data_IF_627447610373
#
_entry.id   IF_627447610373
#
_cell.length_a   1.000
_cell.length_b   1.000
_cell.length_c   1.000
_cell.angle_alpha   90.00
_cell.angle_beta   90.00
_cell.angle_gamma   90.00
#
_symmetry.space_group_name_H-M   'P 1'
#
loop_
_entity.id
_entity.type
_entity.pdbx_description
1 polymer ?
#
# COMPACT_ATOMS: atom_id res chain seq x y z
N UNK A 1 21.54 -8.40 11.76
CA UNK A 1 20.66 -8.73 10.85
C UNK A 1 21.14 -8.50 9.31
N UNK A 2 21.38 -9.77 8.72
CA UNK A 2 21.49 -9.42 7.33
C UNK A 2 20.31 -8.74 6.54
N UNK A 3 20.97 -8.17 4.94
CA UNK A 3 20.65 -7.60 4.18
C UNK A 3 19.18 -8.74 3.31
N UNK A 4 18.94 -9.83 3.58
CA UNK A 4 17.91 -10.44 3.21
C UNK A 4 16.93 -10.53 4.19
N UNK A 5 17.35 -10.94 5.75
CA UNK A 5 16.57 -11.12 6.35
C UNK A 5 15.50 -9.49 6.88
N UNK A 6 16.32 -8.81 6.33
CA UNK A 6 15.89 -6.80 6.83
C UNK A 6 14.70 -6.61 5.03
N UNK A 7 14.57 -7.46 4.22
CA UNK A 7 14.27 -7.23 2.87
C UNK A 7 12.75 -8.59 3.11
N UNK A 8 13.30 -9.55 3.80
CA UNK A 8 11.73 -10.31 4.16
C UNK A 8 10.81 -10.22 5.00
N UNK A 9 11.87 -9.51 6.10
CA UNK A 9 10.83 -8.94 7.27
C UNK A 9 10.09 -6.70 6.63
N UNK A 10 10.51 -6.32 5.78
CA UNK A 10 9.86 -5.64 4.94
C UNK A 10 8.70 -5.98 4.42
N UNK A 11 9.13 -6.90 3.45
CA UNK A 11 7.56 -7.50 2.98
C UNK A 11 6.83 -8.11 3.57
N UNK A 12 7.36 -9.17 4.50
CA UNK A 12 6.32 -9.35 5.47
C UNK A 12 5.15 -8.24 6.47
N UNK A 13 5.70 -7.10 6.80
CA UNK A 13 5.13 -5.79 7.30
C UNK A 13 4.24 -5.97 6.10
N UNK A 14 4.64 -5.07 5.37
CA UNK A 14 3.63 -4.60 3.49
C UNK A 14 2.77 -5.60 3.72
N UNK A 15 2.73 -6.85 3.66
CA UNK A 15 2.14 -8.04 3.57
C UNK A 15 1.07 -7.89 4.54
N UNK A 16 1.02 -7.70 5.66
CA UNK A 16 0.71 -7.54 6.54
C UNK A 16 -0.84 -6.28 6.81
N UNK A 17 0.23 -5.48 6.22
CA UNK A 17 -0.60 -4.08 6.06
C UNK A 17 -1.49 -3.75 4.83
N UNK A 18 -1.14 -4.41 4.00
CA UNK A 18 -2.37 -5.13 2.38
C UNK A 18 -3.09 -5.49 2.99
N UNK A 19 -3.01 -6.21 3.59
CA UNK A 19 -4.14 -7.82 4.30
C UNK A 19 -5.18 -7.04 5.02
N UNK A 20 -4.76 -6.12 5.71
CA UNK A 20 -6.05 -5.39 6.63
C UNK A 20 -6.60 -3.90 6.10
N UNK A 21 -6.14 -3.54 5.03
CA UNK A 21 -6.55 -2.18 3.77
C UNK A 21 -7.63 -3.12 3.03
N UNK A 22 -7.28 -4.46 2.32
CA UNK A 22 -7.95 -5.42 1.61
C UNK A 22 -9.29 -5.86 2.65
N UNK A 23 -9.27 -5.85 3.60
CA UNK A 23 -10.20 -6.47 4.35
C UNK A 23 -11.30 -5.36 4.95
N UNK A 24 -10.63 -3.98 5.04
CA UNK A 24 -11.45 -3.18 5.56
C UNK A 24 -12.36 -2.13 4.77
N UNK A 25 -11.27 -1.87 3.42
CA UNK A 25 -12.00 -0.99 2.35
C UNK A 25 -12.61 -1.56 1.14
N UNK A 26 -13.10 -0.73 0.72
CA UNK A 26 -13.96 -1.41 -0.17
C UNK A 26 -12.68 -1.84 -1.85
N UNK A 27 -13.10 -2.77 -2.78
CA UNK A 27 -12.01 -3.12 -4.04
C UNK A 27 -11.86 -2.63 -4.57
N UNK A 28 -10.44 -2.09 -5.24
CA UNK A 28 -9.85 -1.29 -5.78
C UNK A 28 -9.17 -0.21 -4.88
N UNK A 29 -9.08 0.18 -3.78
CA UNK A 29 -8.31 0.77 -3.10
C UNK A 29 -6.84 0.69 -2.97
N UNK A 30 -6.57 -0.76 -3.39
CA UNK A 30 -5.16 -1.05 -3.69
C UNK A 30 -5.35 -1.31 -4.72
N UNK A 31 -3.96 -0.59 -5.89
CA UNK A 31 -3.43 -1.31 -6.73
C UNK A 31 -2.97 -2.87 -6.87
N UNK A 32 -3.01 -3.72 -8.18
CA UNK A 32 -2.38 -4.86 -7.60
C UNK A 32 -1.22 -5.23 -7.61
N UNK A 33 -0.44 -6.58 -7.61
CA UNK A 33 0.93 -6.02 -7.13
C UNK A 33 1.73 -6.62 -8.32
N UNK A 34 1.13 -6.49 -9.50
CA UNK A 34 1.66 -6.51 -10.99
C UNK A 34 1.79 -4.99 -11.40
N UNK A 35 0.14 -4.49 -11.08
CA UNK A 35 0.59 -2.75 -11.19
C UNK A 35 1.67 -2.42 -10.15
N UNK A 36 2.06 -2.58 -9.21
CA UNK A 36 2.56 -1.65 -8.23
C UNK A 36 4.21 -2.36 -9.02
N UNK A 37 4.62 -3.23 -8.85
CA UNK A 37 5.76 -3.73 -9.73
C UNK A 37 6.11 -2.66 -11.05
N UNK A 38 5.20 -2.45 -11.85
CA UNK A 38 5.24 -1.64 -13.25
C UNK A 38 5.57 -0.42 -13.13
N UNK A 39 4.54 0.00 -11.48
CA UNK A 39 4.29 1.74 -11.54
C UNK A 39 5.52 2.39 -10.95
N UNK A 40 5.60 1.68 -9.60
CA UNK A 40 6.32 2.12 -8.32
C UNK A 40 8.14 1.69 -8.42
N UNK A 41 8.44 -0.04 -8.45
CA UNK A 41 9.14 -0.72 -8.69
C UNK A 41 9.17 -1.47 -7.27
N UNK A 42 9.95 -3.09 -7.95
CA UNK A 42 9.13 -4.16 -7.38
C UNK A 42 10.16 -4.51 -5.80
N UNK A 43 11.07 -3.34 -5.13
CA UNK A 43 11.71 -3.85 -3.93
C UNK A 43 10.15 -3.17 -3.21
N UNK A 44 10.68 -3.40 -1.61
CA UNK A 44 9.52 -2.90 -0.92
C UNK A 44 8.90 -1.32 -0.21
N UNK A 45 9.54 -0.64 -1.12
CA UNK A 45 9.92 1.17 -1.05
C UNK A 45 8.73 1.17 -2.01
N UNK A 46 8.95 0.37 -3.04
CA UNK A 46 7.79 0.43 -4.22
C UNK A 46 6.35 0.49 -3.62
N UNK A 47 6.08 -0.53 -3.09
CA UNK A 47 4.69 -1.15 -2.43
C UNK A 47 4.77 -0.06 -1.07
N UNK A 48 5.37 0.41 -0.57
CA UNK A 48 4.98 1.52 0.42
C UNK A 48 4.70 2.24 -0.34
N UNK A 49 4.92 3.03 -0.95
CA UNK A 49 4.56 4.06 -2.08
C UNK A 49 3.59 4.14 -2.39
N UNK A 50 2.86 3.17 -3.07
CA UNK A 50 1.81 2.31 -3.60
C UNK A 50 0.45 2.91 -2.30
N UNK A 51 1.04 1.64 -1.24
CA UNK A 51 0.15 1.97 -0.34
C UNK A 51 0.01 3.42 0.75
N UNK A 52 1.22 4.28 0.72
CA UNK A 52 0.94 5.79 0.87
C UNK A 52 0.15 6.31 0.45
N UNK A 53 0.59 6.70 -1.03
CA UNK A 53 -0.52 6.92 -2.07
C UNK A 53 -1.96 6.71 -2.25
N UNK A 54 -2.33 5.26 -2.32
CA UNK A 54 -4.23 4.80 -1.82
C UNK A 54 -4.60 5.36 -0.67
N UNK A 55 -4.07 5.98 0.26
CA UNK A 55 -4.47 6.41 1.57
C UNK A 55 -4.37 7.71 1.68
N UNK A 56 -4.05 8.80 0.71
CA UNK A 56 -3.51 9.74 0.56
C UNK A 56 -5.17 10.15 -0.11
N UNK A 57 -4.83 9.62 -1.42
CA UNK A 57 -6.19 9.62 -2.12
C UNK A 57 -7.98 9.20 -1.22
N UNK A 58 -7.73 7.93 -0.37
CA UNK A 58 -8.69 7.92 0.45
C UNK A 58 -9.18 8.87 1.19
N UNK A 59 -8.25 9.30 1.80
CA UNK A 59 -8.37 10.59 2.86
C UNK A 59 -8.76 11.54 2.13
N UNK A 60 -8.08 11.88 1.16
CA UNK A 60 -9.02 13.35 0.30
C UNK A 60 -10.55 13.02 -0.01
N UNK A 61 -11.15 12.20 -0.55
CA UNK A 61 -12.02 11.63 -0.70
C UNK A 61 -12.91 11.99 0.13
N UNK A 62 -12.46 11.16 1.03
CA UNK A 62 -13.21 11.38 2.49
C UNK A 62 -13.77 12.99 2.55
N UNK A 63 -12.81 13.37 2.94
CA UNK A 63 -12.61 15.30 3.41
C UNK A 63 -13.40 15.92 2.21
N UNK A 64 -13.71 15.47 1.04
CA UNK A 64 -14.47 16.27 -0.12
C UNK A 64 -16.14 15.62 -0.26
N UNK A 65 -16.03 14.97 0.68
CA UNK A 65 -17.81 14.50 1.03
C UNK A 65 -18.35 14.82 2.64
N UNK A 66 -17.41 15.52 3.12
CA UNK A 66 -17.73 16.42 4.34
C UNK A 66 -18.31 18.11 3.76
N UNK A 67 -19.74 18.11 3.96
CA UNK A 67 -20.40 19.72 3.34
C UNK A 67 -19.76 20.37 4.72
N UNK A 68 -19.21 22.14 4.35
CA UNK A 68 -18.78 22.97 5.22
C UNK A 68 -20.07 22.88 6.26
#
# INVERSE_FOLDING_TARGET
MTRLEALSDARNCLAMIRMVIEEVCPPGVLPSEEDVNAIYNPLPVGEAEAIARAIIETVRRLESRIPD
#
